data_IF_093876172360
#
_entry.id   IF_093876172360
#
_cell.length_a   1.000
_cell.length_b   1.000
_cell.length_c   1.000
_cell.angle_alpha   90.00
_cell.angle_beta   90.00
_cell.angle_gamma   90.00
#
_symmetry.space_group_name_H-M   'P 1'
#
loop_
_entity.id
_entity.type
_entity.pdbx_description
1 polymer ?
#
# COMPACT_ATOMS: atom_id res chain seq x y z
N UNK A 1 22.65 -25.32 -35.32
CA UNK A 1 23.29 -25.86 -34.08
C UNK A 1 22.90 -24.92 -32.77
N UNK A 2 21.65 -23.94 -32.77
CA UNK A 2 22.03 -23.14 -31.83
C UNK A 2 21.12 -23.55 -30.29
N UNK A 3 22.00 -23.56 -29.32
CA UNK A 3 22.05 -24.18 -28.22
C UNK A 3 21.14 -23.03 -27.33
N UNK A 4 20.55 -22.51 -26.77
CA UNK A 4 19.48 -22.00 -26.00
C UNK A 4 20.32 -21.04 -24.76
N UNK A 5 20.82 -19.98 -24.91
CA UNK A 5 21.14 -19.05 -24.01
C UNK A 5 20.28 -18.49 -22.65
N UNK A 6 19.05 -19.53 -22.39
CA UNK A 6 18.28 -19.38 -21.34
C UNK A 6 18.18 -20.01 -20.31
N UNK A 7 19.10 -20.85 -20.48
CA UNK A 7 18.83 -22.19 -19.48
C UNK A 7 20.43 -21.84 -18.37
N UNK A 8 20.96 -21.35 -18.35
CA UNK A 8 22.32 -21.13 -17.37
C UNK A 8 22.19 -19.95 -16.68
N UNK A 9 20.85 -19.26 -16.19
CA UNK A 9 21.06 -17.67 -15.72
C UNK A 9 19.79 -18.84 -14.04
N UNK A 10 20.36 -20.14 -13.71
CA UNK A 10 19.27 -20.23 -12.43
C UNK A 10 20.73 -21.17 -11.41
N UNK A 11 21.50 -21.51 -11.93
CA UNK A 11 22.21 -21.88 -10.89
C UNK A 11 22.95 -21.21 -9.51
N UNK A 12 22.92 -19.94 -9.08
CA UNK A 12 23.17 -19.18 -8.51
C UNK A 12 22.25 -18.15 -7.95
N UNK A 13 22.32 -18.14 -6.65
CA UNK A 13 21.36 -17.27 -5.78
C UNK A 13 21.02 -15.49 -6.12
N UNK A 14 20.47 -14.36 -6.56
CA UNK A 14 20.54 -13.14 -7.01
C UNK A 14 21.46 -12.69 -6.09
N UNK A 15 21.69 -12.41 -4.68
CA UNK A 15 22.52 -12.17 -4.03
C UNK A 15 23.77 -12.55 -4.44
N UNK A 16 24.28 -13.52 -4.42
CA UNK A 16 25.38 -14.10 -4.74
C UNK A 16 25.74 -13.35 -6.34
N UNK A 17 25.17 -13.65 -7.19
CA UNK A 17 25.73 -12.68 -8.43
C UNK A 17 25.33 -11.04 -8.53
N UNK A 18 24.79 -10.66 -7.48
CA UNK A 18 24.87 -9.08 -7.50
C UNK A 18 26.54 -8.53 -6.84
N UNK A 19 27.03 -9.51 -5.96
CA UNK A 19 28.64 -9.57 -5.52
C UNK A 19 29.33 -9.56 -6.07
N UNK A 20 29.06 -10.70 -7.04
CA UNK A 20 30.77 -10.66 -8.11
C UNK A 20 30.35 -10.07 -8.83
N UNK A 21 28.90 -9.32 -9.17
CA UNK A 21 29.12 -7.87 -10.04
C UNK A 21 29.76 -6.71 -9.55
N UNK A 22 29.90 -6.79 -8.36
CA UNK A 22 30.41 -5.57 -7.50
C UNK A 22 31.35 -5.65 -7.17
N UNK A 23 32.30 -7.32 -7.34
CA UNK A 23 33.39 -7.41 -6.92
C UNK A 23 34.00 -6.77 -8.46
N UNK A 24 33.63 -7.39 -9.42
CA UNK A 24 34.66 -6.86 -10.94
C UNK A 24 34.08 -6.26 -11.22
N UNK A 25 33.35 -5.11 -10.98
CA UNK A 25 33.18 -3.08 -10.65
C UNK A 25 34.61 -2.91 -10.13
N UNK A 26 34.74 -3.25 -9.28
CA UNK A 26 35.64 -2.48 -8.06
C UNK A 26 37.30 -2.96 -8.52
N UNK A 27 37.50 -4.21 -9.14
CA UNK A 27 38.48 -5.23 -9.32
C UNK A 27 39.06 -4.17 -10.69
N UNK A 28 37.98 -3.69 -11.89
CA UNK A 28 38.29 -3.07 -13.32
C UNK A 28 38.21 -1.60 -13.25
N UNK A 29 38.03 -1.07 -11.77
CA UNK A 29 37.27 0.36 -11.96
C UNK A 29 38.25 1.22 -11.65
N UNK A 30 38.37 2.32 -11.67
CA UNK A 30 39.96 3.63 -11.22
C UNK A 30 40.47 3.07 -9.74
N UNK A 31 38.94 2.91 -8.84
CA UNK A 31 39.67 2.52 -7.13
C UNK A 31 39.83 1.11 -6.81
N UNK A 32 40.62 0.76 -8.10
CA UNK A 32 41.63 -0.31 -7.44
C UNK A 32 42.76 -0.27 -6.59
N UNK A 33 42.82 -0.70 -5.16
CA UNK A 33 43.46 -0.82 -4.24
C UNK A 33 43.70 -1.89 -3.38
N UNK A 34 44.98 -2.04 -2.62
CA UNK A 34 45.29 -3.28 -2.16
C UNK A 34 44.15 -3.38 -0.88
N UNK A 35 43.49 -2.42 -0.25
CA UNK A 35 42.50 -2.76 0.43
C UNK A 35 41.07 -3.67 -0.24
N UNK A 36 40.73 -3.31 -1.65
CA UNK A 36 40.02 -3.49 -2.15
C UNK A 36 40.40 -5.27 -2.37
N UNK A 37 41.25 -5.40 -2.92
CA UNK A 37 42.28 -6.84 -3.24
C UNK A 37 42.40 -7.50 -2.10
N UNK A 38 42.34 -7.34 -0.68
CA UNK A 38 42.45 -7.76 0.33
C UNK A 38 41.08 -8.32 0.87
N UNK A 39 39.83 -7.15 0.57
CA UNK A 39 38.28 -7.56 0.85
C UNK A 39 37.79 -9.11 -0.66
N UNK A 40 38.40 -8.79 -1.72
CA UNK A 40 38.00 -9.60 -2.18
C UNK A 40 38.67 -10.99 -2.36
N UNK A 41 39.86 -11.44 -1.45
CA UNK A 41 40.16 -12.63 -1.35
C UNK A 41 39.79 -13.04 0.14
N UNK A 42 39.46 -12.50 0.97
CA UNK A 42 38.27 -13.09 2.29
C UNK A 42 36.58 -13.27 2.24
N UNK A 43 36.22 -12.14 0.80
CA UNK A 43 34.86 -12.66 0.03
C UNK A 43 35.24 -14.01 -0.65
N UNK A 44 36.01 -14.35 -1.88
CA UNK A 44 36.32 -16.09 -2.04
C UNK A 44 36.31 -16.81 -1.21
N UNK A 45 37.10 -16.50 0.06
CA UNK A 45 37.48 -17.57 1.33
C UNK A 45 36.25 -17.88 2.06
N UNK A 46 35.37 -16.78 2.03
CA UNK A 46 33.80 -16.51 2.71
C UNK A 46 33.17 -17.68 2.57
N UNK A 47 32.76 -18.16 1.45
CA UNK A 47 31.94 -19.38 0.72
C UNK A 47 32.83 -20.11 -0.71
N UNK A 48 32.40 -21.32 -0.53
CA UNK A 48 33.40 -22.07 -2.07
C UNK A 48 32.75 -21.74 -3.56
N UNK A 49 31.16 -21.12 -3.12
CA UNK A 49 30.54 -21.27 -4.45
C UNK A 49 30.77 -19.71 -5.41
N UNK A 50 31.44 -18.83 -4.34
CA UNK A 50 32.20 -17.37 -4.77
C UNK A 50 32.92 -17.62 -5.73
N UNK A 51 33.56 -18.29 -5.35
CA UNK A 51 34.83 -18.60 -6.77
C UNK A 51 33.83 -18.72 -8.54
N UNK A 52 32.85 -19.84 -7.98
CA UNK A 52 32.35 -20.09 -9.13
C UNK A 52 31.32 -19.15 -10.01
N UNK A 53 30.87 -18.27 -9.06
CA UNK A 53 30.16 -16.73 -9.29
C UNK A 53 30.72 -16.10 -10.15
N UNK A 54 32.18 -15.92 -9.51
CA UNK A 54 32.70 -14.88 -9.78
C UNK A 54 33.22 -15.21 -11.28
N UNK A 55 33.84 -16.39 -11.14
CA UNK A 55 34.29 -17.10 -12.66
C UNK A 55 33.20 -16.93 -13.76
N UNK A 56 32.34 -17.52 -13.53
CA UNK A 56 31.16 -17.11 -14.47
C UNK A 56 30.75 -16.13 -14.94
N UNK A 57 30.40 -14.75 -13.95
CA UNK A 57 30.34 -13.34 -14.41
C UNK A 57 31.42 -12.78 -15.21
N UNK A 58 32.45 -13.38 -14.36
CA UNK A 58 33.77 -12.90 -15.50
C UNK A 58 33.29 -13.04 -17.04
N UNK A 59 33.41 -14.34 -17.43
CA UNK A 59 33.08 -14.78 -18.37
C UNK A 59 32.22 -14.21 -19.41
N UNK A 60 31.03 -13.91 -19.08
CA UNK A 60 29.92 -13.04 -19.07
C UNK A 60 30.96 -11.43 -19.54
N UNK A 61 31.33 -11.18 -18.72
CA UNK A 61 31.51 -9.71 -18.95
C UNK A 61 32.89 -9.95 -20.25
N UNK A 62 33.81 -10.68 -20.28
CA UNK A 62 34.52 -10.70 -21.54
C UNK A 62 34.07 -10.77 -22.66
N UNK A 63 32.59 -11.51 -22.96
CA UNK A 63 32.04 -11.83 -23.96
C UNK A 63 31.42 -10.28 -24.55
N UNK A 64 31.06 -9.61 -23.76
CA UNK A 64 30.31 -8.65 -23.67
C UNK A 64 31.62 -7.25 -24.22
N UNK A 65 32.91 -7.35 -23.57
CA UNK A 65 33.60 -6.70 -24.17
C UNK A 65 34.29 -6.80 -25.56
N UNK A 66 34.51 -8.20 -26.16
CA UNK A 66 35.14 -8.66 -27.00
C UNK A 66 34.06 -8.34 -28.53
N UNK A 67 33.12 -8.04 -28.34
CA UNK A 67 32.24 -7.23 -29.19
C UNK A 67 32.38 -6.10 -30.00
N UNK A 68 33.22 -5.17 -29.37
CA UNK A 68 33.80 -3.89 -30.08
C UNK A 68 35.28 -3.75 -29.82
N UNK A 69 35.67 -4.88 -30.33
CA UNK A 69 37.56 -5.07 -30.61
C UNK A 69 37.72 -5.01 -31.68
N UNK A 70 37.27 -4.59 -33.17
CA UNK A 70 37.29 -5.11 -34.87
C UNK A 70 36.88 -4.01 -35.20
N UNK A 71 38.27 -3.31 -35.87
CA UNK A 71 38.96 -2.29 -37.07
C UNK A 71 38.68 -0.92 -37.32
N UNK A 72 39.44 -0.52 -36.44
CA UNK A 72 40.25 1.00 -36.66
C UNK A 72 41.57 0.81 -37.47
N UNK A 73 41.35 1.72 -38.76
CA UNK A 73 43.08 1.66 -38.83
C UNK A 73 44.15 2.69 -38.07
N UNK A 74 45.15 2.75 -38.58
CA UNK A 74 46.50 3.27 -37.58
C UNK A 74 46.67 4.67 -38.62
N UNK A 75 46.09 5.38 -37.83
CA UNK A 75 46.30 7.06 -38.10
C UNK A 75 47.00 7.67 -37.12
N UNK A 76 48.45 8.08 -37.62
CA UNK A 76 49.63 8.70 -36.73
C UNK A 76 49.06 9.60 -35.88
N UNK A 77 49.99 10.13 -34.39
CA UNK A 77 49.32 10.84 -33.22
C UNK A 77 50.16 11.94 -33.83
N UNK A 78 48.56 12.89 -34.53
CA UNK A 78 48.60 14.53 -34.06
C UNK A 78 48.49 14.93 -32.95
N UNK A 79 49.51 15.28 -32.25
CA UNK A 79 48.98 16.14 -30.71
C UNK A 79 48.18 17.04 -30.74
N UNK A 80 47.12 16.54 -30.07
CA UNK A 80 46.06 17.26 -30.27
C UNK A 80 45.79 17.24 -28.50
N UNK A 81 45.75 18.54 -28.18
CA UNK A 81 45.84 18.94 -26.24
C UNK A 81 44.58 18.42 -26.11
N UNK A 82 43.87 17.75 -24.99
CA UNK A 82 42.98 17.40 -24.40
C UNK A 82 42.13 18.57 -24.03
N UNK A 83 41.36 18.72 -25.01
CA UNK A 83 39.74 19.94 -24.29
C UNK A 83 38.62 19.14 -23.98
N UNK A 84 38.60 17.71 -23.89
CA UNK A 84 37.18 17.27 -23.59
C UNK A 84 37.10 16.87 -22.40
N UNK A 85 37.37 17.43 -20.96
CA UNK A 85 37.19 17.21 -19.55
C UNK A 85 36.13 17.55 -19.27
N UNK A 86 35.49 18.79 -19.62
CA UNK A 86 34.45 19.49 -19.30
C UNK A 86 33.37 18.40 -18.68
N UNK A 87 33.02 17.74 -20.84
CA UNK A 87 31.48 17.25 -21.17
C UNK A 87 31.80 15.91 -20.39
N UNK A 88 33.13 15.16 -20.17
CA UNK A 88 32.42 13.91 -19.37
C UNK A 88 32.60 14.28 -17.87
N UNK A 89 32.50 14.90 -17.28
CA UNK A 89 32.50 15.15 -15.71
C UNK A 89 31.33 16.05 -15.72
N UNK A 90 30.63 16.65 -16.67
CA UNK A 90 29.15 17.31 -16.65
C UNK A 90 27.96 15.98 -16.76
N UNK A 91 28.66 14.59 -17.56
CA UNK A 91 27.72 13.62 -18.03
C UNK A 91 27.86 12.66 -16.10
N UNK A 92 28.70 12.76 -16.00
CA UNK A 92 29.08 12.41 -14.18
C UNK A 92 28.22 12.51 -13.34
N UNK A 93 28.29 14.21 -13.78
CA UNK A 93 27.61 15.08 -12.13
C UNK A 93 26.08 14.70 -12.64
N UNK A 94 25.58 14.66 -13.83
CA UNK A 94 24.33 14.45 -14.15
C UNK A 94 24.12 13.30 -13.80
N UNK A 95 24.50 12.07 -14.14
CA UNK A 95 23.88 10.56 -13.76
C UNK A 95 23.87 9.95 -12.26
N UNK A 96 24.90 10.88 -11.70
CA UNK A 96 25.18 11.10 -9.88
C UNK A 96 24.15 12.09 -9.23
N UNK A 97 23.65 12.97 -9.71
CA UNK A 97 22.28 13.78 -9.16
C UNK A 97 21.21 12.93 -9.75
N UNK A 98 21.41 12.20 -11.18
CA UNK A 98 19.96 11.83 -11.13
C UNK A 98 19.98 10.40 -10.40
N UNK A 99 20.68 9.99 -9.93
CA UNK A 99 20.70 8.60 -9.34
C UNK A 99 20.75 9.10 -7.99
N UNK A 100 21.06 10.12 -7.25
CA UNK A 100 20.62 10.57 -6.21
C UNK A 100 19.06 11.50 -6.34
N UNK A 101 18.58 11.91 -7.25
CA UNK A 101 17.72 12.37 -7.25
C UNK A 101 16.43 11.18 -7.07
N UNK A 102 16.93 10.05 -8.07
CA UNK A 102 15.81 8.87 -8.08
C UNK A 102 15.84 8.25 -6.66
N UNK A 103 16.96 8.40 -5.67
CA UNK A 103 17.09 7.50 -4.76
C UNK A 103 15.91 8.65 -3.32
N UNK A 104 16.24 10.06 -3.62
CA UNK A 104 16.00 10.60 -2.88
C UNK A 104 14.50 10.76 -3.13
N UNK A 105 13.66 10.42 -4.30
CA UNK A 105 12.25 10.40 -4.56
C UNK A 105 12.19 9.00 -3.97
N UNK A 106 12.73 7.85 -4.01
CA UNK A 106 11.69 6.71 -3.66
C UNK A 106 11.96 7.05 -1.84
N UNK A 107 13.00 7.07 -1.59
CA UNK A 107 12.94 7.07 0.22
C UNK A 107 11.88 8.31 0.44
N UNK A 108 11.79 9.17 -0.30
CA UNK A 108 10.42 10.34 -0.04
C UNK A 108 9.29 10.01 -0.37
N UNK A 109 8.82 8.83 -1.22
CA UNK A 109 7.53 8.11 -1.05
C UNK A 109 6.96 7.62 0.06
N UNK A 110 6.06 8.49 0.48
CA UNK A 110 5.26 7.44 1.53
C UNK A 110 4.68 6.43 0.91
N UNK A 111 5.00 5.32 2.22
CA UNK A 111 4.16 4.27 1.59
C UNK A 111 2.89 3.92 1.28
N UNK A 112 2.18 3.42 0.15
CA UNK A 112 0.69 3.14 0.04
C UNK A 112 0.48 1.59 0.39
N UNK A 113 0.04 1.05 0.83
CA UNK A 113 -0.68 -0.46 0.75
C UNK A 113 -2.04 -0.54 0.31
N UNK A 114 -2.48 -1.10 -0.67
CA UNK A 114 -3.57 -1.71 -1.30
C UNK A 114 -4.01 -3.06 -1.45
N UNK A 115 -5.45 -3.21 -1.13
CA UNK A 115 -6.17 -4.96 -1.50
C UNK A 115 -6.85 -4.40 -2.27
N UNK A 116 -6.76 -5.84 -2.56
CA UNK A 116 -7.70 -6.56 -4.52
C UNK A 116 -9.54 -6.80 -3.58
N UNK A 117 -10.08 -6.49 -4.56
CA UNK A 117 -11.50 -7.13 -4.28
C UNK A 117 -11.26 -8.47 -3.41
N UNK A 118 -11.86 -8.84 -2.13
CA UNK A 118 -11.98 -10.24 -1.72
C UNK A 118 -10.70 -10.52 -0.31
N UNK A 119 -9.72 -9.64 -0.82
CA UNK A 119 -8.46 -9.13 -0.26
C UNK A 119 -8.24 -8.80 1.08
N UNK A 120 -8.01 -9.67 2.55
CA UNK A 120 -7.93 -8.98 3.31
C UNK A 120 -5.77 -9.05 3.45
N UNK A 121 -5.61 -7.92 4.24
CA UNK A 121 -3.99 -8.26 4.43
C UNK A 121 -3.72 -7.11 5.70
N UNK A 122 -2.98 -8.08 7.06
CA UNK A 122 -2.46 -7.08 7.86
C UNK A 122 -1.12 -6.27 7.87
N UNK A 123 -0.97 -5.44 8.11
CA UNK A 123 0.09 -4.31 7.85
C UNK A 123 0.99 -3.91 8.55
N UNK A 124 2.29 -4.32 9.34
CA UNK A 124 2.85 -3.64 10.54
C UNK A 124 3.47 -2.53 10.10
N UNK A 125 3.32 -1.31 11.06
CA UNK A 125 4.23 -0.29 10.45
C UNK A 125 5.24 0.00 11.57
N UNK A 126 5.94 1.04 11.42
CA UNK A 126 7.42 1.52 11.83
C UNK A 126 7.22 1.54 13.52
N UNK A 127 6.22 2.20 13.82
CA UNK A 127 5.98 2.58 15.47
C UNK A 127 5.46 1.64 16.23
N UNK A 128 5.35 -0.07 15.59
CA UNK A 128 4.44 -0.75 16.00
C UNK A 128 3.16 -1.21 16.25
N UNK A 129 2.63 -0.29 15.29
CA UNK A 129 1.31 -0.14 15.18
C UNK A 129 0.76 -1.37 14.05
N UNK A 130 -0.76 -1.31 14.51
CA UNK A 130 -0.74 -2.63 12.73
C UNK A 130 -2.46 -2.10 12.10
N UNK A 131 -2.14 -2.68 10.96
CA UNK A 131 -3.34 -1.96 10.19
C UNK A 131 -3.60 -3.42 9.36
N UNK A 132 -4.73 -3.39 9.54
CA UNK A 132 -5.60 -5.00 9.07
C UNK A 132 -6.34 -4.14 8.06
N UNK A 133 -6.21 -3.86 6.63
CA UNK A 133 -6.82 -4.08 5.54
C UNK A 133 -8.00 -4.85 4.92
N UNK A 134 -9.76 -4.00 4.98
CA UNK A 134 -10.32 -5.51 4.29
C UNK A 134 -10.43 -5.17 2.59
N UNK A 135 -11.63 -5.38 2.16
CA UNK A 135 -11.51 -5.65 0.71
C UNK A 135 -11.61 -4.20 -0.05
N UNK A 136 -11.07 -3.98 -0.84
CA UNK A 136 -11.01 -2.99 -1.72
C UNK A 136 -10.33 -1.63 -0.94
N UNK A 137 -9.07 -1.59 -0.70
CA UNK A 137 -8.74 -0.93 0.90
C UNK A 137 -7.66 -0.48 0.30
N UNK A 138 -7.58 0.89 0.23
CA UNK A 138 -6.17 1.91 0.15
C UNK A 138 -5.82 2.69 0.88
N UNK A 139 -4.63 2.45 1.97
CA UNK A 139 -3.93 3.44 2.85
C UNK A 139 -2.80 3.98 2.36
N UNK A 140 -2.77 5.26 3.10
CA UNK A 140 -1.26 6.14 2.61
C UNK A 140 -0.61 6.22 3.99
N UNK A 141 0.55 6.01 4.55
CA UNK A 141 1.20 6.23 5.42
C UNK A 141 2.12 7.50 5.51
N UNK A 142 2.16 8.49 6.11
CA UNK A 142 2.83 9.43 6.44
C UNK A 142 3.53 9.96 7.49
N UNK A 143 4.30 9.04 8.34
CA UNK A 143 4.95 9.70 9.31
C UNK A 143 5.98 10.94 8.89
N UNK A 144 6.17 11.32 10.28
CA UNK A 144 7.07 12.63 10.42
C UNK A 144 7.53 12.62 12.12
N UNK A 145 8.77 13.39 12.18
CA UNK A 145 9.23 13.06 13.82
C UNK A 145 8.13 13.52 15.15
N UNK A 146 7.35 14.39 14.73
CA UNK A 146 6.39 15.04 15.55
C UNK A 146 5.32 13.92 15.19
N UNK A 147 4.66 13.49 14.34
CA UNK A 147 3.11 12.86 13.97
C UNK A 147 3.41 11.74 13.46
N UNK A 148 2.49 10.91 13.35
CA UNK A 148 2.19 9.84 12.80
C UNK A 148 0.60 9.64 11.86
N UNK A 149 1.06 10.10 10.88
CA UNK A 149 -0.18 10.23 10.21
C UNK A 149 -0.53 8.87 9.19
N UNK A 150 -1.86 8.62 9.14
CA UNK A 150 -2.30 7.80 8.14
C UNK A 150 -3.83 8.17 7.16
N UNK A 151 -3.21 7.94 5.98
CA UNK A 151 -4.85 8.39 5.27
C UNK A 151 -5.23 6.92 4.66
N UNK A 152 -6.75 6.97 4.74
CA UNK A 152 -7.72 5.83 4.42
C UNK A 152 -8.04 6.76 3.48
N UNK A 153 -7.90 6.17 1.88
CA UNK A 153 -8.28 6.73 0.59
C UNK A 153 -9.63 6.29 0.58
N UNK A 154 -9.46 5.14 0.48
CA UNK A 154 -11.27 4.48 0.35
C UNK A 154 -10.80 2.85 0.76
N UNK A 155 -12.27 2.11 1.09
CA UNK A 155 -12.33 0.75 1.58
C UNK A 155 -12.54 1.03 2.99
N UNK A 156 -12.08 0.20 3.66
CA UNK A 156 -12.16 0.18 5.16
C UNK A 156 -10.83 -0.57 6.11
N UNK A 157 -10.31 -0.38 6.94
CA UNK A 157 -9.26 -0.91 8.15
C UNK A 157 -9.30 -0.85 9.77
N UNK A 158 -9.38 -2.07 10.30
CA UNK A 158 -8.79 -1.74 11.57
C UNK A 158 -7.27 -0.99 11.92
N UNK A 159 -7.42 0.10 12.81
CA UNK A 159 -6.09 0.05 13.30
C UNK A 159 -5.78 -0.49 14.72
N UNK A 160 -4.83 -0.74 14.85
CA UNK A 160 -4.54 -1.12 16.23
C UNK A 160 -2.95 -0.61 16.76
N UNK A 161 -3.28 0.83 17.33
CA UNK A 161 -2.33 1.69 17.43
C UNK A 161 -1.07 1.44 18.82
N UNK A 162 0.18 1.59 18.44
CA UNK A 162 1.24 1.31 19.51
C UNK A 162 0.65 2.35 20.30
N UNK A 163 0.44 2.70 21.82
CA UNK A 163 0.78 3.37 22.87
C UNK A 163 1.59 4.85 22.84
N UNK A 164 1.81 5.94 22.37
CA UNK A 164 2.46 7.08 22.55
C UNK A 164 1.55 8.47 22.50
N UNK A 165 2.15 8.42 23.98
CA UNK A 165 1.15 9.82 24.31
C UNK A 165 1.81 10.94 23.94
N UNK A 166 3.41 11.12 23.08
CA UNK A 166 3.98 12.11 22.57
C UNK A 166 3.71 12.14 21.50
N UNK A 167 3.47 11.28 20.66
CA UNK A 167 3.18 11.57 18.76
C UNK A 167 1.94 10.59 18.85
N UNK A 168 0.69 11.36 18.59
CA UNK A 168 -0.53 11.11 18.08
C UNK A 168 -0.50 10.15 16.81
N UNK A 169 -1.54 9.29 16.68
CA UNK A 169 -1.76 9.23 15.70
C UNK A 169 -3.13 9.43 15.06
N UNK A 170 -2.79 9.84 14.12
CA UNK A 170 -3.97 9.97 13.24
C UNK A 170 -4.76 9.57 11.90
N UNK A 171 -5.41 9.38 11.86
CA UNK A 171 -6.12 9.19 10.67
C UNK A 171 -6.92 9.95 9.92
N UNK A 172 -7.04 10.16 8.49
CA UNK A 172 -7.39 10.97 8.06
C UNK A 172 -8.57 10.26 6.75
N UNK A 173 -10.12 10.37 7.05
CA UNK A 173 -10.67 9.50 6.15
C UNK A 173 -11.91 10.50 5.72
N UNK A 174 -11.96 10.99 4.10
CA UNK A 174 -12.54 12.05 3.84
C UNK A 174 -12.09 13.51 4.39
N UNK A 175 -13.04 13.80 4.97
CA UNK A 175 -12.91 15.23 5.80
C UNK A 175 -12.40 15.39 6.98
N UNK A 176 -12.67 14.24 7.88
CA UNK A 176 -12.19 14.03 9.10
C UNK A 176 -10.89 13.46 9.54
N UNK A 177 -10.77 14.04 10.79
CA UNK A 177 -9.22 13.35 11.08
C UNK A 177 -10.00 12.62 12.79
N UNK A 178 -9.07 11.47 12.84
CA UNK A 178 -9.35 10.90 13.99
C UNK A 178 -8.18 10.78 14.69
N UNK A 179 -7.74 11.36 15.91
CA UNK A 179 -6.78 11.41 16.80
C UNK A 179 -7.03 10.46 17.60
N UNK A 180 -5.57 9.45 17.60
CA UNK A 180 -5.52 8.33 18.76
C UNK A 180 -4.19 8.56 19.56
N UNK A 181 -4.05 7.95 20.93
CA UNK A 181 -3.04 7.84 21.39
C UNK A 181 -2.57 6.32 21.76
N UNK A 182 -3.64 5.19 21.72
CA UNK A 182 -2.90 3.73 21.86
C UNK A 182 -4.91 2.86 22.16
N UNK A 183 -5.50 2.78 21.02
CA UNK A 183 -6.31 2.30 20.81
C UNK A 183 -6.85 1.47 19.50
N UNK A 184 -7.96 0.46 19.90
CA UNK A 184 -8.20 -0.05 18.65
C UNK A 184 -9.38 0.54 18.31
N UNK A 185 -9.25 0.70 16.46
CA UNK A 185 -10.35 1.23 16.26
C UNK A 185 -10.52 0.79 14.80
N UNK A 186 -11.71 1.02 13.80
CA UNK A 186 -12.51 0.26 12.50
C UNK A 186 -12.43 1.93 11.85
N UNK A 187 -12.38 2.55 10.87
CA UNK A 187 -12.62 3.25 9.69
C UNK A 187 -12.94 2.19 8.99
N UNK A 188 -14.38 2.92 8.18
CA UNK A 188 -14.68 3.15 7.09
C UNK A 188 -14.67 4.05 6.10
N UNK A 189 -14.60 3.97 4.45
CA UNK A 189 -14.56 4.95 3.83
C UNK A 189 -15.11 4.93 2.68
N UNK A 190 -16.65 5.77 2.55
CA UNK A 190 -16.71 5.15 0.88
C UNK A 190 -17.38 6.42 0.37
N UNK A 191 -17.82 6.37 -0.69
CA UNK A 191 -17.81 7.70 -1.35
C UNK A 191 -18.59 8.56 -0.55
N UNK A 192 -20.02 8.38 0.06
CA UNK A 192 -20.68 9.14 0.13
C UNK A 192 -21.02 8.96 1.97
N UNK A 193 -20.18 8.37 2.27
CA UNK A 193 -19.91 8.05 3.90
C UNK A 193 -18.32 8.06 4.72
N UNK A 194 -18.36 7.92 5.71
CA UNK A 194 -17.28 7.91 6.63
C UNK A 194 -18.17 7.59 7.76
N UNK A 195 -17.66 6.83 8.50
CA UNK A 195 -17.67 5.63 9.76
C UNK A 195 -16.71 5.16 10.41
N UNK A 196 -16.49 5.75 11.86
CA UNK A 196 -15.23 5.38 12.82
C UNK A 196 -16.18 4.65 13.95
N UNK A 197 -15.34 3.61 14.17
CA UNK A 197 -16.10 2.81 15.28
C UNK A 197 -14.80 2.42 16.55
N UNK A 198 -15.22 2.20 17.50
CA UNK A 198 -14.22 2.28 18.29
C UNK A 198 -14.14 0.87 18.85
N UNK A 199 -13.41 0.06 19.06
CA UNK A 199 -13.41 -0.92 19.50
C UNK A 199 -12.78 -1.12 21.49
N UNK A 200 -11.65 -0.27 21.50
CA UNK A 200 -10.60 -0.56 22.64
C UNK A 200 -10.20 1.21 22.64
N UNK A 201 -10.35 1.46 23.94
CA UNK A 201 -9.37 3.01 24.34
C UNK A 201 -10.39 4.08 24.05
N UNK A 202 -9.96 5.12 23.16
CA UNK A 202 -10.73 6.25 23.23
C UNK A 202 -10.07 7.07 21.78
N UNK A 203 -10.91 7.54 21.22
CA UNK A 203 -10.17 8.55 20.21
C UNK A 203 -11.32 9.70 19.99
N UNK A 204 -11.09 10.93 19.16
CA UNK A 204 -11.03 11.83 19.28
C UNK A 204 -11.85 12.06 17.53
N UNK A 205 -12.87 12.39 16.82
CA UNK A 205 -12.84 12.89 15.87
C UNK A 205 -13.12 14.59 15.80
N UNK A 206 -12.42 15.23 14.64
CA UNK A 206 -12.72 16.53 14.21
C UNK A 206 -12.54 16.37 12.30
N UNK A 207 -13.29 17.99 12.19
CA UNK A 207 -13.03 17.80 10.67
C UNK A 207 -11.77 18.33 10.16
N UNK A 208 -11.20 18.29 9.25
CA UNK A 208 -10.15 18.56 8.35
C UNK A 208 -10.64 20.32 7.85
N UNK A 209 -10.35 21.37 9.00
CA UNK A 209 -10.34 22.54 8.41
C UNK A 209 -9.73 22.99 6.56
N UNK A 210 -9.77 23.08 5.85
CA UNK A 210 -9.32 23.17 4.50
C UNK A 210 -7.77 24.32 4.76
N UNK A 211 -8.23 25.46 5.59
CA UNK A 211 -6.84 26.05 5.88
C UNK A 211 -5.51 26.19 6.12
N UNK A 212 -4.98 24.74 5.97
CA UNK A 212 -3.95 24.31 6.43
C UNK A 212 -3.01 24.01 5.25
N UNK A 213 -3.48 23.83 3.97
CA UNK A 213 -2.79 23.36 2.87
C UNK A 213 -2.38 24.67 1.87
N UNK A 214 -2.65 25.61 2.31
CA UNK A 214 -2.87 26.67 1.29
C UNK A 214 -1.17 28.15 1.84
N UNK A 215 -1.11 27.83 2.68
CA UNK A 215 0.06 28.55 3.59
C UNK A 215 1.43 28.05 3.61
N UNK A 216 2.42 26.71 3.17
CA UNK A 216 3.74 26.78 3.06
C UNK A 216 4.39 27.77 2.42
N UNK A 217 3.75 28.88 1.91
CA UNK A 217 4.41 30.01 1.01
C UNK A 217 4.89 31.17 1.34
N UNK A 218 4.48 31.49 2.53
CA UNK A 218 4.73 32.72 2.84
C UNK A 218 5.12 32.89 5.02
N UNK A 219 6.98 32.76 5.31
CA UNK A 219 7.15 32.95 6.55
C UNK A 219 6.44 34.25 6.77
N UNK A 220 5.69 33.94 7.67
CA UNK A 220 5.92 35.51 9.59
C UNK A 220 5.91 34.90 10.61
N UNK A 221 7.03 34.84 10.85
CA UNK A 221 7.52 34.98 12.52
C UNK A 221 6.51 34.75 13.69
N UNK A 222 6.11 34.36 14.49
CA UNK A 222 4.96 34.41 15.63
C UNK A 222 3.81 34.35 15.37
N UNK A 223 3.27 33.04 14.97
CA UNK A 223 2.18 33.07 15.29
C UNK A 223 2.26 32.27 16.97
N UNK A 224 1.25 32.38 17.71
CA UNK A 224 0.90 31.28 19.11
C UNK A 224 0.83 30.02 17.95
N UNK A 225 0.85 29.17 18.95
CA UNK A 225 0.07 27.76 18.45
C UNK A 225 -1.23 27.76 18.18
N UNK A 226 -2.01 27.68 17.11
CA UNK A 226 -3.19 27.94 16.82
C UNK A 226 -3.92 26.88 17.59
N UNK A 227 -5.32 27.07 18.66
CA UNK A 227 -5.78 25.91 19.62
C UNK A 227 -5.91 25.07 18.79
N UNK A 228 -6.07 23.66 19.01
CA UNK A 228 -6.29 22.36 18.47
C UNK A 228 -7.88 22.59 18.22
N UNK A 229 -8.38 22.21 16.49
CA UNK A 229 -10.13 22.07 16.80
C UNK A 229 -10.37 21.37 17.78
N UNK A 230 -11.55 22.08 18.53
CA UNK A 230 -12.79 21.18 19.59
C UNK A 230 -12.94 20.03 18.61
N UNK A 231 -12.84 18.90 19.14
CA UNK A 231 -13.30 17.61 18.94
C UNK A 231 -14.86 17.68 18.41
N UNK A 232 -15.36 17.37 17.44
CA UNK A 232 -16.91 17.10 17.02
C UNK A 232 -17.47 16.23 18.05
N UNK A 233 -16.61 14.80 18.27
CA UNK A 233 -17.02 14.02 19.25
C UNK A 233 -16.03 12.86 19.53
N UNK A 234 -16.13 12.59 20.65
CA UNK A 234 -15.42 11.69 21.38
C UNK A 234 -15.77 10.40 21.67
N UNK A 235 -15.30 9.29 21.06
CA UNK A 235 -15.83 7.83 21.39
C UNK A 235 -15.35 7.17 22.71
N UNK A 236 -16.51 6.45 22.92
CA UNK A 236 -16.18 5.59 24.17
C UNK A 236 -16.21 3.88 23.36
N UNK A 237 -15.87 3.00 23.35
CA UNK A 237 -15.41 1.45 23.39
C UNK A 237 -17.07 1.29 22.77
N UNK A 238 -17.24 0.64 21.60
CA UNK A 238 -19.00 0.09 20.97
C UNK A 238 -19.24 1.26 20.40
N UNK A 239 -19.19 2.70 20.74
CA UNK A 239 -19.63 3.63 19.82
C UNK A 239 -19.33 3.70 18.10
N UNK A 240 -19.97 4.14 17.76
CA UNK A 240 -20.08 4.56 15.96
C UNK A 240 -20.51 5.62 15.94
N UNK A 241 -19.38 6.70 15.13
CA UNK A 241 -20.23 7.49 14.39
C UNK A 241 -19.81 7.43 13.15
N UNK A 242 -20.88 8.10 12.06
CA UNK A 242 -20.93 8.01 10.73
C UNK A 242 -21.54 9.27 10.29
N UNK A 243 -21.18 9.82 9.12
CA UNK A 243 -20.96 11.15 9.11
C UNK A 243 -21.24 10.77 7.45
N UNK A 244 -22.30 11.10 6.40
CA UNK A 244 -22.99 10.97 5.27
C UNK A 244 -22.26 12.36 4.59
N UNK A 245 -22.12 12.09 3.34
CA UNK A 245 -22.32 13.13 1.62
C UNK A 245 -23.01 14.52 2.56
N UNK A 246 -24.37 14.56 2.71
CA UNK A 246 -25.31 15.15 3.14
C UNK A 246 -24.62 16.17 4.46
N UNK A 247 -23.46 15.63 5.03
CA UNK A 247 -23.53 15.86 6.24
C UNK A 247 -24.11 15.64 7.52
N UNK A 248 -25.22 14.45 7.38
CA UNK A 248 -25.84 14.08 8.77
C UNK A 248 -25.11 13.12 9.26
N UNK A 249 -24.94 13.63 10.88
CA UNK A 249 -23.95 13.13 11.68
C UNK A 249 -24.78 12.07 12.46
N UNK A 250 -24.57 10.83 12.64
CA UNK A 250 -25.43 9.50 13.42
C UNK A 250 -24.26 9.36 14.36
N UNK A 251 -24.79 8.69 16.18
CA UNK A 251 -23.69 8.07 16.88
C UNK A 251 -25.19 7.08 16.87
N UNK A 252 -24.35 5.97 16.80
CA UNK A 252 -24.83 4.39 17.07
C UNK A 252 -24.16 3.34 17.92
N UNK A 253 -24.59 2.44 18.32
CA UNK A 253 -23.62 1.46 19.07
C UNK A 253 -24.02 0.25 18.62
N UNK A 254 -23.24 -0.28 17.24
CA UNK A 254 -23.79 -1.30 16.20
C UNK A 254 -23.00 -2.68 17.29
N UNK A 255 -23.37 -3.82 17.60
CA UNK A 255 -22.53 -4.83 17.89
C UNK A 255 -21.54 -5.19 16.91
N UNK A 256 -20.01 -5.26 17.94
CA UNK A 256 -18.77 -5.49 17.68
C UNK A 256 -18.70 -6.27 16.53
N UNK A 257 -19.23 -7.54 17.19
CA UNK A 257 -19.25 -9.19 16.25
C UNK A 257 -19.74 -8.66 14.46
N UNK A 258 -20.45 -7.99 14.91
CA UNK A 258 -21.16 -7.77 13.36
C UNK A 258 -20.07 -7.23 12.25
N UNK A 259 -19.74 -5.60 12.84
CA UNK A 259 -18.88 -4.85 12.21
C UNK A 259 -17.27 -5.33 12.13
N UNK A 260 -16.98 -6.36 13.17
CA UNK A 260 -15.41 -7.40 12.87
C UNK A 260 -15.70 -8.22 11.65
N UNK A 261 -16.49 -8.70 11.57
CA UNK A 261 -16.97 -10.41 11.58
C UNK A 261 -15.88 -10.18 10.04
N UNK A 262 -15.98 -9.24 9.17
CA UNK A 262 -15.26 -9.86 8.21
C UNK A 262 -13.45 -10.16 8.05
N UNK A 263 -12.80 -9.62 9.71
CA UNK A 263 -11.80 -10.51 9.88
C UNK A 263 -11.70 -12.15 9.72
N UNK A 264 -12.82 -12.34 10.32
CA UNK A 264 -12.94 -14.09 9.80
C UNK A 264 -13.56 -14.73 8.66
N UNK A 265 -13.89 -13.40 7.35
CA UNK A 265 -14.69 -13.84 5.95
C UNK A 265 -15.89 -13.57 5.51
N UNK A 266 -16.57 -13.27 7.25
CA UNK A 266 -17.56 -13.63 7.23
C UNK A 266 -18.60 -11.64 6.88
N UNK A 267 -20.05 -12.07 6.57
CA UNK A 267 -20.67 -10.36 6.67
C UNK A 267 -22.14 -11.13 7.70
N UNK A 268 -21.91 -10.45 8.86
CA UNK A 268 -23.44 -10.96 9.54
C UNK A 268 -24.40 -9.74 9.38
N UNK A 269 -25.21 -9.90 8.57
CA UNK A 269 -26.72 -8.91 8.85
C UNK A 269 -27.82 -9.77 10.20
N UNK A 270 -28.49 -8.30 10.40
CA UNK A 270 -29.29 -8.41 11.57
C UNK A 270 -30.22 -7.41 11.12
N UNK A 271 -31.56 -7.71 10.93
CA UNK A 271 -31.98 -6.71 10.10
C UNK A 271 -31.84 -6.20 9.13
N UNK A 272 -30.97 -6.07 8.51
CA UNK A 272 -30.62 -5.17 6.85
C UNK A 272 -31.49 -4.96 6.45
N UNK A 273 -31.57 -4.08 5.28
CA UNK A 273 -31.86 -4.26 3.96
C UNK A 273 -31.74 -5.29 2.66
N UNK A 274 -32.28 -5.58 1.96
CA UNK A 274 -31.73 -6.26 1.02
C UNK A 274 -30.91 -5.73 0.39
N UNK A 275 -31.27 -4.64 0.01
CA UNK A 275 -30.52 -3.66 -0.70
C UNK A 275 -28.83 -3.01 -0.08
N UNK A 276 -28.98 -2.72 1.33
CA UNK A 276 -27.84 -2.46 1.95
C UNK A 276 -27.11 -3.93 2.15
N UNK A 277 -27.81 -5.15 2.19
CA UNK A 277 -26.80 -6.50 2.56
C UNK A 277 -26.28 -7.17 0.88
N UNK A 278 -27.26 -6.57 -0.22
CA UNK A 278 -26.64 -6.77 -1.46
C UNK A 278 -25.03 -5.92 -1.62
N UNK A 279 -25.58 -4.88 -1.05
CA UNK A 279 -24.40 -3.48 -1.27
C UNK A 279 -23.39 -4.11 -0.55
N UNK A 280 -23.64 -4.50 0.58
CA UNK A 280 -22.50 -5.07 1.51
C UNK A 280 -22.04 -6.77 1.06
N UNK A 281 -22.36 -7.49 0.68
CA UNK A 281 -21.96 -8.51 0.09
C UNK A 281 -21.10 -8.21 -1.83
N UNK A 282 -21.46 -7.41 -2.31
CA UNK A 282 -20.49 -7.04 -3.51
C UNK A 282 -19.31 -6.74 -2.96
N UNK A 283 -19.04 -5.98 -2.09
CA UNK A 283 -17.51 -5.38 -1.67
C UNK A 283 -16.66 -6.50 -1.58
N UNK A 284 -16.81 -7.55 -1.55
CA UNK A 284 -16.05 -8.85 -1.33
C UNK A 284 -16.16 -9.98 -2.24
N UNK A 285 -16.30 -9.73 -3.22
CA UNK A 285 -16.48 -10.38 -4.90
C UNK A 285 -16.69 -9.81 -6.16
N UNK A 286 -16.04 -10.35 -7.12
CA UNK A 286 -16.69 -9.65 -8.60
C UNK A 286 -17.84 -9.86 -9.13
N UNK A 287 -18.62 -10.71 -8.41
CA UNK A 287 -19.92 -10.90 -8.71
C UNK A 287 -20.85 -10.01 -7.95
N UNK A 288 -21.83 -9.15 -9.17
CA UNK A 288 -22.72 -8.05 -8.00
C UNK A 288 -24.06 -8.65 -8.44
N UNK A 289 -24.48 -7.98 -7.17
CA UNK A 289 -26.08 -8.66 -7.05
C UNK A 289 -26.67 -7.19 -7.26
N UNK A 290 -27.49 -7.38 -7.69
CA UNK A 290 -28.61 -6.67 -8.45
C UNK A 290 -29.68 -6.79 -7.82
N UNK A 291 -30.41 -5.69 -7.29
CA UNK A 291 -31.94 -5.55 -7.08
C UNK A 291 -32.45 -5.12 -8.02
N UNK A 292 -33.81 -5.58 -8.70
CA UNK A 292 -33.93 -5.20 -9.69
C UNK A 292 -35.47 -4.14 -9.47
N UNK A 293 -35.81 -4.80 -8.08
CA UNK A 293 -37.12 -3.98 -7.67
C UNK A 293 -37.12 -3.34 -6.47
N UNK A 294 -37.59 -2.04 -5.75
CA UNK A 294 -37.24 -1.52 -4.79
C UNK A 294 -38.51 -2.19 -3.67
N UNK A 295 -39.23 -3.01 -3.88
CA UNK A 295 -39.88 -3.11 -2.95
C UNK A 295 -39.47 -4.43 -1.90
N UNK A 296 -38.55 -5.21 -2.82
CA UNK A 296 -37.83 -6.37 -2.13
C UNK A 296 -36.71 -5.97 -1.80
N UNK A 297 -36.17 -4.84 -2.19
CA UNK A 297 -34.77 -3.94 -1.46
C UNK A 297 -35.30 -3.92 -0.65
N UNK A 298 -36.41 -3.39 0.25
CA UNK A 298 -36.64 -3.18 1.29
C UNK A 298 -36.77 -4.40 2.37
N UNK A 299 -36.73 -5.75 2.12
CA UNK A 299 -36.84 -6.54 2.31
C UNK A 299 -35.83 -6.85 3.85
N UNK A 300 -36.22 -7.23 4.77
CA UNK A 300 -35.45 -7.34 6.27
C UNK A 300 -34.72 -8.86 5.85
N UNK A 301 -33.47 -8.95 6.24
CA UNK A 301 -32.56 -9.67 5.78
C UNK A 301 -31.81 -9.79 6.93
N UNK A 302 -31.69 -11.48 8.27
CA UNK A 302 -30.79 -11.60 8.84
C UNK A 302 -30.10 -13.04 8.70
N UNK A 303 -29.03 -13.03 9.04
CA UNK A 303 -28.01 -14.04 8.82
C UNK A 303 -26.75 -14.04 8.95
N UNK A 304 -26.10 -15.09 8.78
CA UNK A 304 -24.30 -14.95 8.86
C UNK A 304 -24.04 -15.59 7.45
N UNK A 305 -23.31 -14.90 6.48
CA UNK A 305 -22.72 -15.10 4.82
C UNK A 305 -21.37 -15.23 5.02
N UNK A 306 -21.01 -15.98 4.04
CA UNK A 306 -19.55 -15.76 3.55
C UNK A 306 -19.16 -15.23 2.65
N UNK A 307 -18.18 -13.63 3.20
CA UNK A 307 -17.96 -13.05 2.64
C UNK A 307 -17.58 -13.77 0.85
N UNK A 308 -17.98 -12.75 -0.12
CA UNK A 308 -17.74 -13.02 -1.23
C UNK A 308 -18.14 -14.19 -2.19
N UNK A 309 -19.08 -14.96 -1.15
CA UNK A 309 -20.03 -15.84 -1.87
C UNK A 309 -21.64 -15.44 -2.18
N UNK A 310 -21.14 -14.33 -2.97
CA UNK A 310 -22.45 -13.51 -3.62
C UNK A 310 -23.50 -14.79 -4.48
N UNK A 311 -23.03 -15.80 -5.03
CA UNK A 311 -24.32 -16.61 -5.52
C UNK A 311 -24.82 -17.27 -4.13
N UNK A 312 -24.29 -18.21 -3.15
CA UNK A 312 -24.76 -18.65 -2.17
C UNK A 312 -25.65 -17.76 -1.63
N UNK A 313 -25.43 -16.21 -1.06
CA UNK A 313 -26.05 -15.44 -0.75
C UNK A 313 -27.74 -15.12 -1.68
N UNK A 314 -27.74 -15.12 -3.01
CA UNK A 314 -28.53 -14.70 -3.81
C UNK A 314 -29.51 -15.71 -4.02
N UNK A 315 -28.95 -17.07 -3.48
CA UNK A 315 -29.86 -18.59 -4.38
C UNK A 315 -30.20 -18.55 -2.89
N UNK A 316 -30.01 -18.24 -1.39
CA UNK A 316 -30.73 -18.61 -0.12
C UNK A 316 -31.88 -17.16 0.10
N UNK A 317 -31.66 -16.16 -0.19
CA UNK A 317 -32.36 -14.85 -0.19
C UNK A 317 -32.98 -15.32 -1.27
N UNK A 318 -32.93 -15.76 -2.31
CA UNK A 318 -34.38 -16.59 -3.28
C UNK A 318 -35.21 -17.30 -2.78
N UNK A 319 -34.73 -18.47 -2.24
CA UNK A 319 -35.13 -19.28 -1.54
C UNK A 319 -35.91 -18.61 -0.30
N UNK A 320 -35.69 -18.20 0.82
CA UNK A 320 -35.76 -17.91 1.68
C UNK A 320 -37.50 -16.93 1.35
N UNK A 321 -37.22 -15.75 0.40
CA UNK A 321 -38.46 -15.06 0.66
C UNK A 321 -38.89 -14.97 -0.97
N UNK A 322 -38.66 -16.21 -1.51
CA UNK A 322 -39.97 -16.31 -2.95
C UNK A 322 -39.05 -15.58 -4.01
N UNK A 323 -38.25 -14.96 -4.42
CA UNK A 323 -37.95 -14.70 -5.24
C UNK A 323 -36.99 -15.38 -6.19
N UNK A 324 -36.65 -14.72 -7.37
CA UNK A 324 -35.69 -15.56 -8.13
C UNK A 324 -34.78 -14.78 -8.25
N UNK A 325 -33.45 -15.64 -8.75
CA UNK A 325 -31.91 -15.31 -8.71
C UNK A 325 -31.93 -15.12 -10.09
N UNK A 326 -31.13 -14.44 -10.99
CA UNK A 326 -30.82 -15.16 -12.92
C UNK A 326 -29.62 -14.36 -12.37
N UNK A 327 -28.76 -15.51 -13.07
CA UNK A 327 -27.09 -15.12 -13.05
C UNK A 327 -26.68 -14.89 -14.90
N UNK A 328 -26.15 -13.51 -14.68
CA UNK A 328 -25.89 -12.58 -16.33
C UNK A 328 -24.67 -12.40 -16.37
N UNK A 329 -23.48 -13.48 -16.58
CA UNK A 329 -22.40 -13.05 -16.35
C UNK A 329 -21.77 -12.85 -15.25
N UNK A 330 -21.03 -11.74 -14.73
CA UNK A 330 -20.96 -11.21 -13.05
C UNK A 330 -21.94 -10.64 -12.74
N UNK A 331 -23.12 -10.26 -13.24
CA UNK A 331 -24.41 -9.68 -12.33
C UNK A 331 -25.73 -10.81 -12.56
N UNK A 332 -25.92 -10.94 -10.99
CA UNK A 332 -26.98 -11.86 -9.97
C UNK A 332 -27.93 -11.33 -9.98
N UNK A 333 -28.98 -10.67 -10.83
CA UNK A 333 -30.76 -10.21 -10.39
C UNK A 333 -30.98 -10.53 -9.55
N UNK A 334 -31.91 -10.19 -8.50
CA UNK A 334 -32.59 -10.70 -7.50
C UNK A 334 -34.30 -10.07 -8.30
N UNK A 335 -35.10 -10.79 -8.69
CA UNK A 335 -36.53 -10.35 -8.69
C UNK A 335 -37.59 -11.15 -8.14
N UNK A 336 -39.38 -10.33 -7.93
CA UNK A 336 -39.90 -11.22 -7.38
C UNK A 336 -40.41 -12.56 -8.35
N UNK A 337 -41.12 -13.41 -8.03
CA UNK A 337 -41.32 -14.46 -8.91
C UNK A 337 -42.43 -13.87 -9.17
N UNK A 338 -42.88 -13.80 -10.77
CA UNK A 338 -44.19 -13.93 -11.51
C UNK A 338 -45.15 -14.72 -11.37
#
# INVERSE_FOLDING_TARGET
>A
MMTSLSDTTQEFSPEARAEAAAWIARLHGPQRSAAAEAGFRRWLESDPQNAKVFERMTEIWDAVGTTQAGRYPRVSPLQRKPRARPLAIAAAVLVTCGIGLLTTYGVLRDPTYVTAIGEQRTVDLKDGSHVTLNSSTRVRVHYRDDIRRVQLVEGEAIFEVAHDEQRPFIVLAGDHEVKALGTVFLVRQAPDTTAVTLLEGKVAITTVSSRGDKEAGSASVHAMPAAEPAPIVTLTPGERFTVTAKRTEMLDTPPLEVVTAWRRGEVILDRTSLAEAAAEMNRYGESVIVIDDAEIGSIRISGNYKAGDAEGFARAVASMYGLQADVRGKEIHLRPQG
#
